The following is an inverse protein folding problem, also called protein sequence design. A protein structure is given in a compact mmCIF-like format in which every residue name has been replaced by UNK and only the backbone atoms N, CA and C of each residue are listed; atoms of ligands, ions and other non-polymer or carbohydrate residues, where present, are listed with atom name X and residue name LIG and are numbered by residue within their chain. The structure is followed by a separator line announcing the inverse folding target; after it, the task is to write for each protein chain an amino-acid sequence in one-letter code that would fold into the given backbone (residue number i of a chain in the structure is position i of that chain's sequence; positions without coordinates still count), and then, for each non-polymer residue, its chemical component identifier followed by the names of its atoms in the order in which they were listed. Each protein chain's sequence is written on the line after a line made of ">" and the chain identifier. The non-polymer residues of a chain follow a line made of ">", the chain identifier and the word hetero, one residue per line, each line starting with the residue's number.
data_IF_559773835956
#
_entry.id   IF_559773835956
#
_cell.length_a   1.000
_cell.length_b   1.000
_cell.length_c   1.000
_cell.angle_alpha   90.00
_cell.angle_beta   90.00
_cell.angle_gamma   90.00
#
_symmetry.space_group_name_H-M   'P 1'
#
loop_
_entity.id
_entity.type
_entity.pdbx_description
1 polymer ?
#
# COMPACT_ATOMS: atom_id res chain seq x y z
N UNK A 1 -3.25 13.64 19.86
CA UNK A 1 -2.92 12.33 19.45
C UNK A 1 -3.56 12.28 17.68
N UNK A 2 -3.31 11.12 16.84
CA UNK A 2 -3.31 11.06 15.68
C UNK A 2 -5.16 10.20 16.10
N UNK A 3 -5.86 10.44 15.15
CA UNK A 3 -7.09 10.22 14.77
C UNK A 3 -7.25 8.82 13.80
N UNK A 4 -8.35 8.80 13.65
CA UNK A 4 -9.00 7.88 12.49
C UNK A 4 -7.92 7.79 10.94
N UNK A 5 -8.15 9.27 10.95
CA UNK A 5 -7.66 9.77 9.81
C UNK A 5 -6.72 9.80 9.46
N UNK A 6 -5.52 8.92 10.05
CA UNK A 6 -3.78 8.92 10.71
C UNK A 6 -3.18 10.10 9.79
N UNK A 7 -3.19 9.82 8.24
CA UNK A 7 -2.86 10.69 6.65
C UNK A 7 -3.30 12.01 7.07
N UNK A 8 -4.67 12.58 7.15
CA UNK A 8 -4.98 13.84 7.46
C UNK A 8 -4.42 14.43 8.38
N UNK A 9 -4.07 13.86 9.29
CA UNK A 9 -3.59 14.38 10.84
C UNK A 9 -1.74 14.72 11.11
N UNK A 10 -1.22 13.45 9.82
CA UNK A 10 -0.37 13.81 9.62
C UNK A 10 0.27 15.47 8.73
N UNK A 11 -0.76 15.25 7.39
CA UNK A 11 -0.67 16.43 6.98
C UNK A 11 -0.66 17.40 7.45
N UNK A 12 -2.10 17.79 8.51
CA UNK A 12 -2.13 19.21 9.64
C UNK A 12 -1.12 19.81 10.56
N UNK A 13 0.21 18.32 10.82
CA UNK A 13 0.98 18.33 11.49
C UNK A 13 2.87 18.82 10.48
N UNK A 14 2.45 18.96 9.29
CA UNK A 14 3.58 18.76 8.32
C UNK A 14 2.84 20.34 7.97
N UNK A 15 1.99 21.16 8.14
CA UNK A 15 1.53 22.24 7.78
C UNK A 15 2.18 23.29 8.64
N UNK A 16 2.37 23.05 10.03
CA UNK A 16 2.78 23.38 11.14
C UNK A 16 3.94 23.08 11.26
N UNK A 17 4.83 22.26 11.02
CA UNK A 17 6.10 22.04 11.47
C UNK A 17 6.80 21.75 10.25
N UNK A 18 6.77 21.70 9.04
CA UNK A 18 7.40 22.15 7.86
C UNK A 18 7.17 20.30 7.40
N UNK A 19 8.08 20.40 5.72
CA UNK A 19 7.66 19.06 4.74
C UNK A 19 8.33 18.13 5.47
N UNK A 20 9.32 17.76 6.32
CA UNK A 20 10.37 17.03 6.79
C UNK A 20 10.36 17.41 8.38
N UNK A 21 9.27 15.84 9.08
CA UNK A 21 9.22 16.47 10.37
C UNK A 21 9.55 14.89 11.19
N UNK A 22 10.12 15.39 12.37
CA UNK A 22 10.57 13.95 13.09
C UNK A 22 9.86 13.66 14.24
N UNK A 23 8.84 12.45 14.34
CA UNK A 23 7.67 12.02 15.08
C UNK A 23 7.93 10.85 15.72
N UNK A 24 7.45 10.61 16.91
CA UNK A 24 7.63 9.16 17.85
C UNK A 24 6.52 8.27 17.39
N UNK A 25 6.38 7.43 17.00
CA UNK A 25 5.00 6.43 17.08
C UNK A 25 5.40 5.58 17.62
N UNK A 26 4.84 5.94 19.12
CA UNK A 26 4.80 4.73 20.23
C UNK A 26 6.67 5.05 20.56
N UNK A 27 7.75 3.55 20.46
CA UNK A 27 8.43 3.44 20.83
C UNK A 27 9.04 3.97 19.57
N UNK A 28 8.68 4.01 18.13
CA UNK A 28 9.58 4.08 16.86
C UNK A 28 9.63 4.91 16.76
N UNK A 29 10.81 5.78 16.80
CA UNK A 29 11.63 6.82 15.69
C UNK A 29 10.83 6.75 14.03
N UNK A 30 10.29 8.36 13.98
CA UNK A 30 9.53 8.11 12.23
C UNK A 30 10.11 9.34 11.77
N UNK A 31 10.50 9.50 10.99
CA UNK A 31 10.25 10.79 9.94
C UNK A 31 9.61 10.58 8.75
N UNK A 32 8.72 11.65 8.76
CA UNK A 32 7.73 12.31 8.00
C UNK A 32 7.90 12.71 6.55
N UNK A 33 7.49 12.34 5.59
CA UNK A 33 8.06 13.15 4.54
C UNK A 33 6.53 13.79 3.83
N UNK A 34 6.32 15.06 3.45
CA UNK A 34 5.39 15.47 3.13
C UNK A 34 5.20 16.66 2.01
N UNK A 35 6.14 16.42 1.69
CA UNK A 35 6.61 17.28 -0.07
C UNK A 35 7.01 16.53 -1.15
N UNK A 36 6.64 16.94 -2.05
CA UNK A 36 6.73 16.38 -3.46
C UNK A 36 8.68 16.34 -3.61
N UNK A 37 8.97 17.51 -3.36
CA UNK A 37 10.44 17.83 -3.45
C UNK A 37 11.21 16.89 -2.59
N UNK A 38 10.98 16.96 -1.00
CA UNK A 38 11.45 16.27 -0.12
C UNK A 38 11.22 14.79 -0.36
N UNK A 39 9.64 14.11 -1.12
CA UNK A 39 9.98 12.99 -1.49
C UNK A 39 11.08 12.30 -2.95
N UNK A 40 10.91 13.25 -3.30
CA UNK A 40 12.02 12.93 -4.68
C UNK A 40 13.17 12.65 -3.82
N UNK A 41 14.09 13.59 -3.14
CA UNK A 41 14.92 12.92 -2.17
C UNK A 41 15.37 11.71 -1.12
N UNK A 42 14.28 11.28 -0.89
CA UNK A 42 14.06 9.71 -0.50
C UNK A 42 13.64 8.85 -1.39
N UNK A 43 12.90 8.75 -2.35
CA UNK A 43 12.16 8.10 -3.17
C UNK A 43 13.26 7.75 -4.77
N UNK A 44 14.49 8.88 -5.12
CA UNK A 44 14.38 8.90 -6.27
C UNK A 44 16.07 9.01 -5.67
N UNK A 45 16.77 10.32 -5.15
CA UNK A 45 18.17 10.80 -5.26
C UNK A 45 18.63 10.09 -4.41
N UNK A 46 18.14 9.71 -3.08
CA UNK A 46 18.79 8.67 -1.91
C UNK A 46 17.86 7.91 -1.74
N UNK A 47 17.91 6.86 -3.04
CA UNK A 47 16.99 6.22 -2.80
C UNK A 47 17.24 4.07 -2.00
N UNK A 48 18.29 3.79 -2.76
CA UNK A 48 18.94 3.18 -1.93
C UNK A 48 19.03 3.03 -0.54
N UNK A 49 19.51 4.16 0.25
CA UNK A 49 19.38 4.21 1.45
C UNK A 49 17.99 4.02 2.24
N UNK A 50 16.99 4.22 2.00
CA UNK A 50 15.99 4.00 1.99
C UNK A 50 14.89 3.04 1.85
N UNK A 51 15.48 2.04 1.15
CA UNK A 51 15.21 1.12 -0.22
C UNK A 51 14.71 -0.19 1.01
N UNK A 52 15.31 -0.04 2.24
CA UNK A 52 14.80 -1.58 3.48
C UNK A 52 13.58 -1.18 3.86
N UNK A 53 12.65 -1.74 4.15
CA UNK A 53 11.93 -1.85 5.34
C UNK A 53 11.82 -2.03 6.83
N UNK A 54 11.38 -1.16 7.74
CA UNK A 54 11.51 -1.26 8.98
C UNK A 54 10.66 -3.01 9.19
N UNK A 55 11.06 -3.58 10.30
CA UNK A 55 10.69 -4.56 11.23
C UNK A 55 8.95 -4.33 11.11
N UNK A 56 8.21 -5.37 10.68
CA UNK A 56 7.04 -4.48 11.18
C UNK A 56 6.48 -7.07 11.63
N UNK A 57 5.95 -6.51 12.31
CA UNK A 57 5.30 -8.34 13.07
C UNK A 57 4.26 -8.57 12.14
N UNK A 58 3.47 -7.56 11.82
CA UNK A 58 2.80 -8.18 10.54
C UNK A 58 3.20 -8.19 9.21
N UNK A 59 4.13 -8.06 8.92
CA UNK A 59 5.29 -8.29 7.73
C UNK A 59 5.88 -9.65 7.97
N UNK A 60 6.14 -10.04 9.48
CA UNK A 60 6.49 -11.16 10.05
C UNK A 60 5.37 -12.52 9.55
N UNK A 61 4.62 -12.47 10.31
CA UNK A 61 3.52 -12.96 10.21
C UNK A 61 2.61 -13.52 8.61
N UNK A 62 2.04 -12.44 7.53
CA UNK A 62 1.75 -12.49 6.17
C UNK A 62 2.79 -12.37 5.26
N UNK A 63 3.57 -12.02 5.57
CA UNK A 63 4.89 -12.38 4.36
C UNK A 63 5.77 -13.63 3.88
N UNK A 64 6.03 -14.64 5.19
CA UNK A 64 6.50 -15.81 5.32
C UNK A 64 7.83 -15.22 5.80
N UNK A 65 7.87 -14.47 6.57
CA UNK A 65 8.82 -14.21 7.91
C UNK A 65 9.85 -12.83 6.79
N UNK A 66 8.93 -12.52 6.95
CA UNK A 66 9.64 -11.16 5.88
C UNK A 66 10.48 -11.40 4.43
N UNK A 67 9.75 -12.33 3.90
CA UNK A 67 10.37 -12.35 2.61
C UNK A 67 9.49 -11.45 1.25
N UNK A 68 9.77 -11.82 -0.08
CA UNK A 68 9.02 -11.24 -1.11
C UNK A 68 9.37 -9.58 -0.60
N UNK A 69 8.34 -8.57 -1.28
CA UNK A 69 8.52 -7.28 -1.09
C UNK A 69 8.89 -6.53 0.48
N UNK A 70 8.68 -7.30 1.71
CA UNK A 70 8.44 -7.08 2.81
C UNK A 70 10.36 -7.64 3.41
N UNK A 71 11.13 -8.04 2.36
CA UNK A 71 12.86 -7.94 2.85
C UNK A 71 13.21 -7.09 2.59
N UNK A 72 14.52 -6.74 3.35
CA UNK A 72 15.36 -5.88 3.31
C UNK A 72 15.77 -5.75 1.92
N UNK A 73 16.48 -4.58 1.52
CA UNK A 73 17.19 -4.63 -0.02
C UNK A 73 18.02 -5.08 -0.06
N UNK A 74 18.28 -5.89 -0.97
CA UNK A 74 19.60 -6.65 -1.18
C UNK A 74 19.12 -7.47 -2.48
N UNK A 75 20.22 -8.38 -3.02
CA UNK A 75 20.29 -9.27 -4.19
C UNK A 75 18.46 -10.00 -4.33
N UNK A 76 18.09 -10.51 -3.26
CA UNK A 76 17.10 -11.63 -2.74
C UNK A 76 15.89 -10.46 -3.57
N UNK A 77 15.44 -9.28 -2.74
CA UNK A 77 14.61 -8.16 -3.20
C UNK A 77 14.62 -7.93 -4.59
N UNK A 78 15.91 -7.84 -4.99
CA UNK A 78 16.15 -7.26 -6.73
C UNK A 78 15.42 -8.22 -7.68
N UNK A 79 15.63 -9.57 -7.42
CA UNK A 79 15.79 -10.66 -7.90
C UNK A 79 13.75 -11.03 -7.93
N UNK A 80 13.37 -10.64 -6.96
CA UNK A 80 11.62 -10.60 -6.39
C UNK A 80 11.17 -9.99 -7.44
N UNK A 81 11.35 -8.33 -7.28
CA UNK A 81 11.25 -7.10 -8.15
C UNK A 81 11.37 -7.40 -9.65
N UNK A 82 12.57 -8.06 -10.26
CA UNK A 82 12.80 -7.98 -11.27
C UNK A 82 11.80 -9.31 -12.02
N UNK A 83 11.33 -10.58 -11.53
CA UNK A 83 10.74 -11.49 -11.71
C UNK A 83 9.53 -10.94 -11.48
N UNK A 84 8.53 -10.36 -10.27
CA UNK A 84 7.47 -9.96 -10.70
C UNK A 84 7.50 -9.20 -11.51
N UNK A 85 7.63 -8.06 -12.10
CA UNK A 85 7.66 -7.30 -13.07
C UNK A 85 7.34 -7.48 -14.29
N UNK A 86 8.95 -8.55 -14.93
CA UNK A 86 8.74 -9.31 -15.72
C UNK A 86 7.64 -10.18 -16.49
N UNK A 87 7.13 -11.17 -14.98
CA UNK A 87 6.06 -11.96 -15.89
C UNK A 87 4.88 -11.90 -14.38
N UNK A 88 4.36 -11.39 -14.21
CA UNK A 88 3.62 -10.49 -13.39
C UNK A 88 2.71 -9.92 -13.74
N UNK A 89 3.57 -8.66 -13.66
CA UNK A 89 3.09 -7.13 -13.88
C UNK A 89 3.57 -6.17 -15.41
N UNK A 90 3.74 -7.42 -16.33
CA UNK A 90 4.13 -6.61 -17.67
C UNK A 90 2.76 -6.14 -18.45
N UNK A 91 2.76 -5.48 -19.48
CA UNK A 91 1.79 -5.07 -20.22
C UNK A 91 1.32 -6.29 -20.86
N UNK A 92 1.37 -7.66 -21.11
CA UNK A 92 1.07 -8.26 -21.75
C UNK A 92 0.15 -9.33 -20.92
N UNK A 93 0.77 -9.28 -19.60
CA UNK A 93 -0.02 -10.51 -18.74
C UNK A 93 -0.97 -9.36 -18.35
N UNK A 94 -1.17 -7.97 -18.27
CA UNK A 94 -2.34 -7.06 -17.67
C UNK A 94 -3.35 -7.57 -18.43
N UNK A 95 -2.91 -7.12 -19.73
CA UNK A 95 -3.90 -6.98 -20.43
C UNK A 95 -4.74 -8.75 -20.48
N UNK A 96 -4.26 -9.70 -20.73
CA UNK A 96 -4.79 -11.32 -20.78
C UNK A 96 -5.52 -11.39 -19.43
N UNK A 97 -5.33 -10.60 -18.38
CA UNK A 97 -6.29 -10.67 -17.62
C UNK A 97 -7.68 -10.20 -17.31
N UNK A 98 -7.36 -9.12 -18.46
CA UNK A 98 -8.43 -8.20 -18.12
C UNK A 98 -9.86 -8.66 -18.68
N UNK A 99 -10.17 -9.68 -19.50
CA UNK A 99 -11.60 -10.20 -19.23
C UNK A 99 -11.63 -10.84 -18.08
N UNK A 100 -11.17 -11.78 -17.23
CA UNK A 100 -11.13 -12.55 -15.90
C UNK A 100 -11.56 -10.80 -15.59
N UNK A 101 -10.92 -9.83 -15.33
CA UNK A 101 -11.51 -8.55 -14.20
C UNK A 101 -12.58 -8.63 -14.53
N UNK A 102 -12.64 -7.90 -16.29
CA UNK A 102 -14.47 -7.76 -16.03
C UNK A 102 -15.58 -8.40 -15.90
N UNK A 103 -15.07 -10.23 -15.92
CA UNK A 103 -16.17 -10.99 -14.93
C UNK A 103 -16.55 -10.74 -14.02
N UNK A 104 -15.48 -10.81 -13.03
CA UNK A 104 -15.43 -11.06 -12.11
C UNK A 104 -15.77 -9.34 -10.79
N UNK A 105 -16.03 -8.04 -12.28
CA UNK A 105 -16.38 -6.91 -11.53
C UNK A 105 -18.09 -7.02 -11.94
N UNK A 106 -18.52 -7.62 -12.94
CA UNK A 106 -19.62 -7.82 -13.59
C UNK A 106 -20.50 -8.94 -12.57
N UNK A 107 -19.48 -10.19 -11.44
CA UNK A 107 -20.14 -10.71 -10.88
C UNK A 107 -20.28 -9.89 -9.26
N UNK A 108 -19.70 -9.12 -8.90
CA UNK A 108 -19.44 -8.22 -7.75
C UNK A 108 -20.87 -7.07 -7.78
N UNK A 109 -21.39 -6.95 -9.14
CA UNK A 109 -22.06 -5.87 -9.38
C UNK A 109 -23.63 -6.87 -9.37
N UNK A 110 -23.55 -7.85 -10.07
CA UNK A 110 -24.64 -9.17 -9.80
C UNK A 110 -25.03 -9.19 -8.57
N UNK A 111 -24.00 -9.38 -7.56
CA UNK A 111 -24.12 -10.16 -6.27
C UNK A 111 -24.83 -8.80 -4.96
N UNK A 112 -24.50 -8.25 -5.45
CA UNK A 112 -25.23 -6.40 -4.89
C UNK A 112 -26.21 -5.87 -5.08
N UNK A 113 -26.68 -6.05 -6.68
CA UNK A 113 -28.06 -6.16 -6.75
C UNK A 113 -28.71 -7.12 -6.09
N UNK A 114 -28.83 -8.24 -5.75
CA UNK A 114 -29.61 -9.55 -5.01
C UNK A 114 -29.45 -8.76 -3.74
N UNK A 115 -28.12 -8.34 -3.64
CA UNK A 115 -28.60 -8.16 -2.16
C UNK A 115 -29.64 -7.19 -1.74
N UNK A 116 -29.17 -6.04 -2.92
CA UNK A 116 -30.57 -5.12 -2.29
C UNK A 116 -31.91 -5.59 -2.29
N UNK A 117 -31.57 -6.25 -3.72
CA UNK A 117 -33.40 -6.67 -3.56
C UNK A 117 -33.53 -7.39 -2.43
N UNK A 118 -32.84 -7.97 -1.80
CA UNK A 118 -33.39 -9.30 -0.35
C UNK A 118 -33.36 -7.80 0.64
N UNK A 119 -33.04 -7.22 0.58
CA UNK A 119 -32.53 -6.15 1.62
C UNK A 119 -34.34 -5.23 1.75
N UNK A 120 -34.84 -4.96 0.79
CA UNK A 120 -35.53 -4.64 0.42
C UNK A 120 -36.72 -5.56 0.50
N UNK A 121 -36.58 -6.29 0.30
CA UNK A 121 -37.95 -7.67 0.38
C UNK A 121 -38.42 -7.91 1.90
N UNK A 122 -37.13 -7.72 2.76
CA UNK A 122 -37.24 -7.73 4.05
C UNK A 122 -38.00 -6.79 4.64
N UNK A 123 -37.75 -5.35 4.66
CA UNK A 123 -38.38 -4.07 5.12
C UNK A 123 -40.05 -4.20 4.48
N UNK A 124 -40.20 -5.04 4.06
CA UNK A 124 -41.73 -4.93 4.00
C UNK A 124 -42.74 -6.72 4.33
N UNK A 125 -41.65 -6.87 5.43
CA UNK A 125 -42.04 -8.14 5.93
C UNK A 125 -41.64 -7.43 7.46
#
# INVERSE_FOLDING_TARGET
>A
MLGEAVHRDLHRLSTKYGPIMYLRLGSLPTIVVSSAEAAELFLKTHDLNFASRPFSAAAKYISYDHKGFFTEYGPYWRNVRKLSTLKLLNHNKIESFGSMRSSEIELLITSLRDAASLHESSRYY
#
